data_IF_674017296830
#
_entry.id   IF_674017296830
#
_cell.length_a   1.000
_cell.length_b   1.000
_cell.length_c   1.000
_cell.angle_alpha   90.00
_cell.angle_beta   90.00
_cell.angle_gamma   90.00
#
_symmetry.space_group_name_H-M   'P 1'
#
loop_
_entity.id
_entity.type
_entity.pdbx_description
1 polymer ?
#
# COMPACT_ATOMS: atom_id res chain seq x y z
N UNK A 1 -3.43 14.46 -4.21
CA UNK A 1 -2.19 14.57 -4.67
C UNK A 1 -1.41 15.79 -4.15
N UNK A 2 -0.60 15.56 -3.13
CA UNK A 2 -0.20 17.10 -2.92
C UNK A 2 1.18 17.41 -3.10
N UNK A 3 1.02 18.42 -3.64
CA UNK A 3 2.79 18.93 -4.07
C UNK A 3 3.30 18.43 -2.83
N UNK A 4 5.07 18.35 -3.00
CA UNK A 4 5.80 18.07 -1.92
C UNK A 4 6.76 19.73 -1.88
N UNK A 5 5.90 20.44 -1.13
CA UNK A 5 6.57 22.00 -0.52
C UNK A 5 7.30 21.53 1.07
N UNK A 6 8.29 22.17 1.57
CA UNK A 6 8.48 22.03 3.15
C UNK A 6 7.59 22.36 3.83
N UNK A 7 6.63 22.99 3.76
CA UNK A 7 5.42 23.10 4.30
C UNK A 7 4.46 21.52 4.39
N UNK A 8 4.40 20.55 3.60
CA UNK A 8 3.52 19.50 3.88
C UNK A 8 3.66 18.94 5.02
N UNK A 9 4.78 18.65 5.92
CA UNK A 9 5.20 18.00 6.95
C UNK A 9 4.63 18.44 8.22
N UNK A 10 5.07 20.39 7.88
CA UNK A 10 4.16 20.61 9.07
C UNK A 10 2.63 21.02 9.17
N UNK A 11 2.01 20.67 7.90
CA UNK A 11 0.39 20.71 8.26
C UNK A 11 0.06 19.32 8.19
N UNK A 12 0.40 18.61 8.10
CA UNK A 12 0.24 16.89 9.27
C UNK A 12 0.50 16.97 10.57
N UNK A 13 1.56 17.66 10.51
CA UNK A 13 1.73 17.78 12.12
C UNK A 13 0.58 18.49 13.14
N UNK A 14 0.59 19.38 12.41
CA UNK A 14 -0.91 20.61 12.72
C UNK A 14 -2.18 20.13 12.51
N UNK A 15 -2.50 19.34 11.89
CA UNK A 15 -4.21 19.02 12.09
C UNK A 15 -3.93 17.92 13.66
N UNK A 16 -4.08 19.07 14.62
CA UNK A 16 -4.43 17.92 15.55
C UNK A 16 -5.15 16.59 15.67
N UNK A 17 -4.66 15.40 15.75
CA UNK A 17 -4.92 14.36 15.31
C UNK A 17 -5.93 13.60 16.46
N UNK A 18 -7.25 14.37 15.62
CA UNK A 18 -8.43 13.35 16.54
C UNK A 18 -8.00 12.15 16.82
N UNK A 19 -8.14 11.72 18.26
CA UNK A 19 -8.79 10.09 17.96
C UNK A 19 -9.59 9.59 17.64
N UNK A 20 -9.53 8.83 16.58
CA UNK A 20 -10.53 8.32 16.02
C UNK A 20 -11.71 7.43 16.62
N UNK A 21 -12.31 8.05 16.81
CA UNK A 21 -13.40 7.29 17.78
C UNK A 21 -13.71 5.93 17.59
N UNK A 22 -13.83 5.19 18.49
CA UNK A 22 -14.07 3.61 19.22
C UNK A 22 -15.58 3.76 18.60
N UNK A 23 -15.71 3.60 17.57
CA UNK A 23 -17.37 2.92 17.09
C UNK A 23 -17.40 2.59 15.61
N UNK A 24 -17.78 1.37 16.13
CA UNK A 24 -18.15 0.62 14.75
C UNK A 24 -18.50 1.39 13.20
N UNK A 25 -18.01 1.01 12.10
CA UNK A 25 -18.30 1.14 10.72
C UNK A 25 -17.93 2.63 10.36
N UNK A 26 -17.24 3.19 11.49
CA UNK A 26 -16.57 4.78 10.68
C UNK A 26 -15.80 4.31 9.45
N UNK A 27 -16.42 4.62 8.77
CA UNK A 27 -15.38 4.55 7.26
C UNK A 27 -13.80 5.75 7.47
N UNK A 28 -12.51 4.96 7.49
CA UNK A 28 -11.60 5.73 7.56
C UNK A 28 -11.71 6.73 6.07
N UNK A 29 -11.64 8.16 6.50
CA UNK A 29 -11.06 9.11 5.32
C UNK A 29 -9.61 9.49 5.62
N UNK A 30 -9.19 9.84 4.50
CA UNK A 30 -7.41 10.75 4.85
C UNK A 30 -8.07 12.20 5.21
N UNK A 31 -7.40 12.56 6.45
CA UNK A 31 -7.07 13.96 6.70
C UNK A 31 -6.99 14.73 5.37
N UNK A 32 -6.15 14.41 4.43
CA UNK A 32 -5.71 15.30 3.56
C UNK A 32 -7.26 16.07 1.88
N UNK A 33 -8.21 14.64 2.50
CA UNK A 33 -9.75 15.58 2.25
C UNK A 33 -10.07 16.48 2.67
N UNK A 34 -9.76 17.33 3.99
CA UNK A 34 -10.00 18.49 4.22
C UNK A 34 -9.33 19.64 3.53
N UNK A 35 -8.19 19.06 2.78
CA UNK A 35 -7.17 20.06 2.09
C UNK A 35 -8.19 20.95 0.86
N UNK A 36 -8.36 21.88 0.30
CA UNK A 36 -8.64 22.78 -0.41
C UNK A 36 -8.63 22.14 -1.86
N UNK A 37 -10.07 21.49 -2.74
CA UNK A 37 -10.18 21.48 -3.90
C UNK A 37 -9.66 19.56 -3.97
N UNK A 38 -9.82 19.13 -2.59
CA UNK A 38 -9.80 17.71 -2.66
C UNK A 38 -11.02 16.91 -3.17
N UNK A 39 -11.23 16.43 -3.97
CA UNK A 39 -12.24 15.22 -4.32
C UNK A 39 -11.67 13.77 -3.93
N UNK A 40 -12.66 13.42 -3.27
CA UNK A 40 -12.65 12.16 -2.77
C UNK A 40 -13.46 10.93 -4.14
N UNK A 41 -12.99 9.93 -3.94
CA UNK A 41 -13.23 8.93 -5.30
C UNK A 41 -15.04 8.68 -5.09
N UNK A 42 -15.47 8.32 -3.56
CA UNK A 42 -16.70 7.98 -3.69
C UNK A 42 -17.67 8.98 -4.18
N UNK A 43 -17.17 10.56 -4.48
CA UNK A 43 -18.08 11.53 -4.83
C UNK A 43 -18.24 11.37 -6.35
N UNK A 44 -17.26 10.67 -7.14
CA UNK A 44 -17.38 10.95 -8.55
C UNK A 44 -17.85 9.43 -9.41
N UNK A 45 -18.54 9.30 -8.55
CA UNK A 45 -19.19 7.41 -8.70
C UNK A 45 -20.63 7.75 -8.52
N UNK A 46 -21.21 8.28 -7.35
CA UNK A 46 -22.56 9.48 -7.22
C UNK A 46 -23.13 10.46 -8.60
N UNK A 47 -21.86 10.98 -9.14
CA UNK A 47 -22.36 11.58 -10.47
C UNK A 47 -22.16 11.01 -11.50
N UNK A 48 -21.76 9.98 -11.77
CA UNK A 48 -22.11 8.84 -12.79
C UNK A 48 -23.06 8.10 -12.76
N UNK A 49 -23.82 7.93 -11.93
CA UNK A 49 -25.24 7.39 -12.30
C UNK A 49 -26.38 7.94 -12.87
N UNK A 50 -26.21 8.70 -13.84
CA UNK A 50 -27.00 9.75 -15.14
C UNK A 50 -27.57 7.88 -16.11
N UNK A 51 -28.40 7.64 -15.78
CA UNK A 51 -29.33 6.43 -16.64
C UNK A 51 -28.83 5.90 -18.79
N UNK A 52 -27.98 5.20 -17.95
CA UNK A 52 -27.68 4.96 -19.54
C UNK A 52 -27.69 3.13 -19.67
N UNK A 53 -29.25 3.45 -19.85
CA UNK A 53 -29.76 1.87 -20.34
C UNK A 53 -28.63 0.76 -21.48
N UNK A 54 -28.25 -0.07 -20.53
CA UNK A 54 -27.48 -0.86 -20.96
C UNK A 54 -28.24 -2.25 -21.00
N UNK A 55 -28.60 -2.68 -21.96
CA UNK A 55 -29.08 -3.90 -22.15
C UNK A 55 -28.40 -5.19 -21.80
N UNK A 56 -29.45 -6.12 -21.21
CA UNK A 56 -28.93 -7.22 -20.44
C UNK A 56 -28.34 -8.07 -21.70
N UNK A 57 -26.85 -8.46 -21.97
CA UNK A 57 -26.35 -9.65 -22.42
C UNK A 57 -26.31 -10.68 -21.46
N UNK A 58 -27.34 -11.85 -21.52
CA UNK A 58 -27.51 -13.19 -20.61
C UNK A 58 -26.36 -13.98 -21.32
N UNK A 59 -25.03 -14.11 -20.17
CA UNK A 59 -24.45 -15.05 -20.87
C UNK A 59 -23.00 -15.15 -19.20
N UNK A 60 -23.43 -16.26 -18.40
CA UNK A 60 -23.05 -16.71 -17.24
C UNK A 60 -21.42 -16.57 -17.29
N UNK A 61 -21.04 -15.84 -16.28
CA UNK A 61 -19.40 -16.64 -15.47
C UNK A 61 -19.99 -15.29 -14.38
N UNK A 62 -19.96 -15.88 -13.12
CA UNK A 62 -19.52 -15.12 -12.17
C UNK A 62 -18.70 -14.90 -11.73
N UNK A 63 -17.92 -13.46 -12.07
CA UNK A 63 -16.34 -13.42 -12.04
C UNK A 63 -17.39 -12.16 -11.01
N UNK A 64 -17.23 -12.33 -9.85
CA UNK A 64 -16.96 -11.33 -8.92
C UNK A 64 -15.66 -10.65 -8.60
N UNK A 65 -15.48 -9.74 -10.02
CA UNK A 65 -14.34 -9.10 -9.99
C UNK A 65 -14.95 -8.33 -8.81
N UNK A 66 -13.65 -8.46 -7.53
CA UNK A 66 -13.71 -6.90 -6.77
C UNK A 66 -13.89 -6.05 -7.27
N UNK A 67 -14.82 -5.02 -7.13
CA UNK A 67 -15.13 -3.14 -7.19
C UNK A 67 -13.53 -3.00 -6.69
N UNK A 68 -12.82 -2.24 -6.98
CA UNK A 68 -11.49 -1.68 -6.36
C UNK A 68 -11.91 -1.28 -5.23
N UNK A 69 -11.89 -1.82 -4.11
CA UNK A 69 -12.18 -0.98 -2.20
C UNK A 69 -11.24 0.23 -2.58
N UNK A 70 -10.53 0.76 -3.15
CA UNK A 70 -10.38 1.95 -2.73
C UNK A 70 -11.23 3.13 -2.48
N UNK A 71 -12.12 2.64 -3.17
CA UNK A 71 -13.02 3.76 -3.17
C UNK A 71 -13.91 4.02 -1.78
N UNK A 72 -14.11 2.62 -1.10
CA UNK A 72 -14.43 2.78 0.62
C UNK A 72 -13.87 3.20 1.63
N UNK A 73 -12.10 3.85 0.97
CA UNK A 73 -11.16 4.12 2.14
C UNK A 73 -11.10 5.81 1.78
N UNK A 74 -12.20 6.75 1.40
CA UNK A 74 -11.49 7.58 1.42
C UNK A 74 -10.64 8.04 0.75
N UNK A 75 -10.16 7.88 0.03
CA UNK A 75 -9.39 8.03 -1.61
C UNK A 75 -9.55 9.31 -1.97
N UNK A 76 -8.27 10.17 -2.37
CA UNK A 76 -8.59 11.23 -3.03
C UNK A 76 -8.02 11.03 -4.15
N UNK A 77 -9.12 11.34 -5.18
CA UNK A 77 -8.95 11.31 -6.91
C UNK A 77 -8.26 12.12 -7.15
N UNK A 78 -8.06 13.47 -6.58
CA UNK A 78 -7.58 14.76 -7.23
C UNK A 78 -7.74 16.00 -5.93
N UNK A 79 -6.71 17.20 -6.21
CA UNK A 79 -6.99 18.63 -5.61
C UNK A 79 -7.46 19.52 -6.06
N UNK A 80 -7.94 18.85 -7.52
CA UNK A 80 -8.37 20.39 -8.37
C UNK A 80 -7.62 20.89 -9.91
N UNK A 81 -6.59 20.08 -9.60
CA UNK A 81 -5.81 19.90 -11.30
C UNK A 81 -5.48 18.70 -11.44
N UNK A 82 -6.12 17.59 -12.04
CA UNK A 82 -5.66 16.23 -12.36
C UNK A 82 -4.62 16.17 -12.91
N UNK A 83 -4.75 17.28 -14.13
CA UNK A 83 -3.46 16.87 -15.30
C UNK A 83 -1.91 17.90 -14.51
N UNK A 84 -2.41 18.78 -14.17
CA UNK A 84 -1.08 19.51 -13.44
C UNK A 84 -0.44 18.48 -11.88
N UNK A 85 -1.07 17.46 -11.81
CA UNK A 85 -1.07 16.65 -10.68
C UNK A 85 -0.36 15.13 -11.13
N UNK A 86 -1.07 15.20 -12.38
CA UNK A 86 0.06 13.87 -12.98
C UNK A 86 1.17 14.04 -13.68
N UNK A 87 1.62 15.39 -14.01
CA UNK A 87 2.96 15.88 -14.58
C UNK A 87 3.57 16.27 -13.26
N UNK A 88 3.08 16.69 -12.07
CA UNK A 88 3.83 16.48 -11.09
C UNK A 88 4.38 15.19 -10.29
N UNK A 89 3.65 14.42 -10.59
CA UNK A 89 3.59 12.64 -9.90
C UNK A 89 5.27 12.17 -10.74
N UNK A 90 4.42 12.53 -12.32
CA UNK A 90 5.64 11.96 -12.83
C UNK A 90 7.10 13.00 -13.51
N UNK A 91 7.17 14.09 -13.01
CA UNK A 91 8.10 14.74 -12.67
C UNK A 91 9.25 14.62 -11.13
N UNK A 92 8.06 13.60 -10.04
CA UNK A 92 8.75 13.08 -9.38
C UNK A 92 8.55 14.05 -7.91
N UNK A 93 8.05 14.59 -8.33
CA UNK A 93 7.50 16.30 -7.08
C UNK A 93 6.13 16.18 -6.69
N UNK A 94 5.52 14.96 -6.59
CA UNK A 94 4.30 14.28 -6.08
C UNK A 94 4.24 13.79 -5.10
N UNK A 95 3.79 13.50 -3.96
CA UNK A 95 2.94 12.42 -3.12
C UNK A 95 1.80 12.05 -3.36
N UNK A 96 1.12 10.83 -3.18
CA UNK A 96 -0.21 10.32 -3.70
C UNK A 96 -0.17 9.76 -1.79
N UNK A 97 -1.21 10.11 -1.15
CA UNK A 97 -2.18 9.44 0.05
C UNK A 97 -2.44 8.09 -0.38
N UNK A 98 -2.39 7.55 0.09
CA UNK A 98 -2.68 5.88 0.16
C UNK A 98 -3.44 4.94 1.20
N UNK A 99 -4.47 5.45 1.12
CA UNK A 99 -5.63 5.01 2.65
C UNK A 99 -6.20 3.42 1.80
N UNK A 100 -5.60 3.20 0.55
CA UNK A 100 -6.19 2.16 0.22
C UNK A 100 -5.25 0.74 0.86
N UNK A 101 -4.14 1.10 1.27
CA UNK A 101 -3.13 0.40 1.71
C UNK A 101 -3.35 0.11 3.54
N UNK A 102 -2.64 -0.93 4.12
CA UNK A 102 -2.12 -1.45 5.41
C UNK A 102 -1.06 -1.80 5.86
N UNK A 103 -0.77 -1.77 6.66
CA UNK A 103 0.14 -2.70 7.46
C UNK A 103 0.14 -3.74 8.07
N UNK A 104 0.76 -5.13 8.08
CA UNK A 104 0.77 -5.98 9.34
C UNK A 104 2.16 -6.12 9.50
N UNK A 105 2.75 -5.72 11.01
CA UNK A 105 3.91 -6.05 11.40
C UNK A 105 3.81 -7.44 12.10
N UNK A 106 5.21 -7.80 11.78
CA UNK A 106 5.59 -9.34 12.10
C UNK A 106 6.85 -8.89 13.02
N UNK A 107 6.83 -9.39 14.28
CA UNK A 107 7.99 -9.08 14.93
C UNK A 107 8.08 -10.79 15.38
N UNK A 108 9.18 -10.87 16.02
CA UNK A 108 10.35 -12.21 16.53
C UNK A 108 11.18 -12.44 15.81
N UNK A 109 11.60 -13.63 16.51
CA UNK A 109 13.28 -14.10 15.93
C UNK A 109 13.05 -14.83 14.77
N UNK A 110 12.11 -15.74 14.92
CA UNK A 110 11.57 -17.01 13.94
C UNK A 110 10.59 -16.16 12.49
N UNK A 111 11.10 -14.37 12.36
CA UNK A 111 9.98 -13.57 11.18
C UNK A 111 10.37 -14.47 10.02
N UNK A 112 11.70 -14.32 9.61
CA UNK A 112 12.03 -14.36 8.24
C UNK A 112 12.33 -16.02 7.86
N UNK A 113 12.48 -16.69 8.61
CA UNK A 113 12.52 -18.17 8.39
C UNK A 113 10.98 -18.85 8.42
N UNK A 114 10.20 -18.34 9.18
CA UNK A 114 8.79 -18.67 9.03
C UNK A 114 8.29 -17.79 7.54
N UNK A 115 8.11 -16.78 7.35
CA UNK A 115 8.06 -15.91 6.03
C UNK A 115 8.36 -16.74 4.68
N UNK A 116 9.69 -16.86 5.02
CA UNK A 116 10.44 -17.67 4.03
C UNK A 116 9.56 -19.30 3.59
N UNK A 117 9.27 -19.98 4.42
CA UNK A 117 8.50 -21.18 4.51
C UNK A 117 7.23 -21.18 3.98
N UNK A 118 6.34 -20.27 4.14
CA UNK A 118 5.15 -20.04 4.07
C UNK A 118 4.57 -19.08 2.83
N UNK A 119 5.29 -18.40 2.12
CA UNK A 119 5.12 -17.23 1.13
C UNK A 119 6.51 -17.72 -0.48
N UNK A 120 6.01 -16.74 -1.34
CA UNK A 120 6.90 -17.31 -2.52
C UNK A 120 8.26 -16.54 -2.48
N UNK A 121 8.89 -15.96 -1.30
CA UNK A 121 9.48 -15.33 -1.50
C UNK A 121 10.39 -15.48 -0.21
N UNK A 122 11.94 -15.94 -0.58
CA UNK A 122 12.97 -15.78 0.52
C UNK A 122 13.30 -14.33 1.72
N UNK A 123 13.06 -14.58 2.14
CA UNK A 123 13.00 -13.57 3.59
C UNK A 123 14.43 -13.76 4.16
N UNK A 124 14.86 -14.79 4.59
CA UNK A 124 15.80 -15.08 5.29
C UNK A 124 17.32 -13.61 4.70
N UNK A 125 18.32 -13.38 5.35
CA UNK A 125 19.04 -12.56 4.78
C UNK A 125 18.75 -11.55 3.79
N UNK A 126 17.77 -11.14 4.29
CA UNK A 126 17.34 -9.30 3.80
C UNK A 126 17.69 -8.49 4.76
N UNK A 127 18.24 -7.43 4.08
CA UNK A 127 19.19 -6.29 4.92
C UNK A 127 18.19 -5.67 5.42
N UNK A 128 18.48 -5.15 6.25
CA UNK A 128 17.79 -3.74 6.90
C UNK A 128 17.47 -2.74 5.79
N UNK A 129 16.35 -1.77 6.12
CA UNK A 129 16.07 -1.16 5.04
C UNK A 129 15.57 -1.67 3.47
N UNK A 130 16.19 -2.98 2.77
CA UNK A 130 15.77 -3.65 1.82
C UNK A 130 14.08 -4.05 2.13
N UNK A 131 13.88 -4.02 0.36
CA UNK A 131 12.66 -4.37 -0.28
C UNK A 131 12.65 -5.49 -0.92
N UNK A 132 11.38 -6.26 -0.51
CA UNK A 132 11.04 -7.25 -1.41
C UNK A 132 9.24 -7.18 -1.43
N UNK A 133 8.96 -8.22 -2.39
CA UNK A 133 7.23 -8.30 -2.53
C UNK A 133 7.39 -10.32 -2.19
N UNK A 134 6.16 -10.33 -1.65
CA UNK A 134 6.33 -12.00 -1.26
C UNK A 134 4.61 -12.29 -1.77
N UNK A 135 3.99 -12.92 -2.03
CA UNK A 135 2.58 -13.75 -2.90
C UNK A 135 2.59 -15.18 -1.74
N UNK A 136 1.08 -14.93 -0.99
CA UNK A 136 0.78 -16.27 0.11
C UNK A 136 -0.03 -16.73 -1.22
N UNK A 137 0.27 -18.06 -1.00
CA UNK A 137 -0.97 -18.64 -2.15
C UNK A 137 -1.52 -19.98 -1.67
N UNK A 138 -2.84 -20.36 -2.34
CA UNK A 138 -3.43 -21.50 -1.91
C UNK A 138 -2.50 -22.64 -2.37
N UNK A 139 -3.71 -23.96 -1.93
CA UNK A 139 -2.63 -25.35 -2.31
C UNK A 139 -3.02 -25.42 -3.88
N UNK A 140 -3.29 -24.34 -4.80
CA UNK A 140 -3.91 -24.95 -5.44
C UNK A 140 -2.88 -23.92 -6.81
N UNK A 141 -2.28 -22.98 -5.93
CA UNK A 141 -1.10 -21.79 -6.37
C UNK A 141 -2.12 -20.90 -6.94
N UNK A 142 -3.26 -20.25 -6.66
CA UNK A 142 -4.04 -19.12 -6.67
C UNK A 142 -3.33 -17.86 -5.46
N UNK A 143 -3.05 -16.87 -5.82
CA UNK A 143 -2.79 -15.91 -4.78
C UNK A 143 -3.72 -15.84 -3.93
N UNK A 144 -3.56 -15.97 -2.49
CA UNK A 144 -4.75 -15.22 -1.86
C UNK A 144 -4.03 -14.31 -0.98
N UNK A 145 -2.94 -13.83 -0.75
CA UNK A 145 -2.59 -12.28 -0.27
C UNK A 145 -1.19 -12.54 -1.17
N UNK A 146 -0.99 -10.55 -1.33
CA UNK A 146 0.02 -10.07 -2.15
C UNK A 146 0.92 -8.92 -0.63
N UNK A 147 1.88 -8.77 -0.25
CA UNK A 147 2.44 -7.79 0.25
C UNK A 147 3.65 -7.43 -0.22
N UNK A 148 3.99 -5.94 0.21
CA UNK A 148 5.38 -5.59 -0.76
C UNK A 148 6.13 -6.03 1.17
N UNK A 149 7.20 -6.20 1.08
CA UNK A 149 7.81 -6.19 2.64
C UNK A 149 9.34 -5.14 2.52
N UNK A 150 8.41 -5.14 4.29
CA UNK A 150 10.52 -4.17 4.45
C UNK A 150 10.69 -4.30 5.89
N UNK A 151 11.82 -5.17 5.97
CA UNK A 151 12.43 -5.31 7.63
C UNK A 151 13.36 -4.31 7.66
N UNK A 152 13.28 -3.56 9.26
CA UNK A 152 14.21 -2.64 9.73
C UNK A 152 15.13 -3.54 10.79
N UNK A 153 15.15 -4.43 10.77
CA UNK A 153 15.85 -5.81 11.48
C UNK A 153 15.43 -6.17 12.68
N UNK A 154 14.67 -5.76 13.48
CA UNK A 154 13.72 -6.36 14.60
C UNK A 154 12.09 -6.73 14.16
N UNK A 155 11.82 -5.52 13.21
CA UNK A 155 10.40 -5.85 12.62
C UNK A 155 10.26 -6.02 11.13
N UNK A 156 9.62 -7.18 10.85
CA UNK A 156 9.25 -6.89 9.56
C UNK A 156 7.58 -6.18 9.00
N UNK A 157 7.37 -5.59 8.03
CA UNK A 157 5.96 -4.65 8.05
C UNK A 157 5.61 -5.24 6.06
N UNK A 158 4.66 -5.29 6.09
CA UNK A 158 4.15 -5.85 5.03
C UNK A 158 2.92 -5.11 4.81
N UNK A 159 3.04 -4.56 3.46
CA UNK A 159 2.58 -3.57 2.63
C UNK A 159 1.15 -4.34 2.51
N UNK A 160 -0.21 -4.04 2.43
CA UNK A 160 -0.84 -4.99 1.94
C UNK A 160 -2.11 -4.02 1.33
N UNK A 161 -3.00 -4.04 0.79
CA UNK A 161 -4.68 -3.66 0.35
C UNK A 161 -4.97 -3.64 1.98
N UNK A 162 -5.95 -2.77 2.01
CA UNK A 162 -6.60 -2.48 3.04
C UNK A 162 -7.46 -3.50 3.48
N UNK A 163 -8.11 -3.94 2.43
CA UNK A 163 -9.47 -4.76 2.37
C UNK A 163 -8.92 -6.29 2.68
N UNK A 164 -7.61 -6.52 2.05
CA UNK A 164 -7.20 -7.88 2.61
C UNK A 164 -6.39 -8.17 4.10
N UNK A 165 -5.97 -6.82 4.20
CA UNK A 165 -5.05 -6.57 5.95
C UNK A 165 -5.68 -8.01 6.89
N UNK A 166 -6.68 -7.42 7.27
CA UNK A 166 -6.96 -8.30 8.64
C UNK A 166 -7.38 -9.57 8.11
N UNK A 167 -7.65 -10.09 6.96
CA UNK A 167 -7.61 -11.69 6.69
C UNK A 167 -6.26 -11.90 6.50
N UNK A 168 -5.65 -11.19 6.03
CA UNK A 168 -3.59 -11.65 5.87
C UNK A 168 -3.28 -11.52 8.06
N UNK A 169 -3.36 -10.75 8.58
CA UNK A 169 -3.15 -11.07 9.45
C UNK A 169 -3.52 -12.46 10.50
N UNK A 170 -4.78 -12.44 10.48
CA UNK A 170 -5.42 -13.52 11.15
C UNK A 170 -5.21 -15.05 10.47
N UNK A 171 -4.59 -14.95 9.34
CA UNK A 171 -4.44 -16.14 8.72
C UNK A 171 -2.53 -16.28 8.70
N UNK A 172 -2.24 -15.29 8.92
CA UNK A 172 -0.64 -15.41 9.75
C UNK A 172 -0.54 -16.04 11.28
N UNK A 173 -1.76 -15.14 11.85
CA UNK A 173 -1.64 -15.87 13.75
C UNK A 173 -1.97 -17.05 13.60
N UNK A 174 -3.11 -17.63 12.64
CA UNK A 174 -3.27 -19.42 12.77
C UNK A 174 -2.20 -19.79 12.36
N UNK A 175 -0.92 -19.82 11.30
CA UNK A 175 -0.30 -20.53 11.02
C UNK A 175 1.06 -20.44 11.73
N UNK A 176 1.58 -19.49 12.81
CA UNK A 176 2.58 -19.76 13.55
C UNK A 176 2.49 -20.60 14.66
N UNK A 177 1.61 -21.45 14.84
CA UNK A 177 1.69 -21.95 15.70
C UNK A 177 2.12 -22.13 17.07
N UNK A 178 3.75 -22.71 17.38
CA UNK A 178 4.44 -22.56 18.53
C UNK A 178 5.78 -21.79 18.07
N UNK A 179 5.71 -21.26 17.30
CA UNK A 179 7.03 -20.21 16.61
C UNK A 179 7.43 -18.80 17.71
N UNK A 180 8.39 -18.21 17.43
CA UNK A 180 8.28 -16.53 18.58
C UNK A 180 8.17 -15.89 17.76
N UNK A 181 7.05 -15.55 17.10
CA UNK A 181 6.64 -14.65 16.32
C UNK A 181 5.05 -14.00 16.42
N UNK A 182 5.06 -12.61 16.34
CA UNK A 182 3.97 -11.76 16.44
C UNK A 182 3.47 -11.08 15.73
N UNK A 183 1.67 -11.35 15.34
CA UNK A 183 1.62 -10.39 13.93
C UNK A 183 0.67 -9.70 14.63
N UNK A 184 0.78 -8.52 13.94
CA UNK A 184 -0.37 -7.21 14.57
C UNK A 184 -0.76 -6.49 13.09
N UNK A 185 -2.09 -6.05 13.10
CA UNK A 185 -2.49 -5.20 11.82
C UNK A 185 -2.12 -3.65 12.76
N UNK A 186 -1.44 -2.84 12.14
CA UNK A 186 -0.60 -2.00 12.65
C UNK A 186 -1.96 -1.08 12.81
N UNK A 187 -2.19 0.23 13.09
CA UNK A 187 -2.71 1.66 12.92
C UNK A 187 -2.14 2.93 13.24
N UNK A 188 -0.18 2.60 13.19
CA UNK A 188 0.48 3.17 13.54
C UNK A 188 0.70 4.19 12.44
N UNK A 189 0.86 4.14 11.20
CA UNK A 189 1.10 4.61 9.69
C UNK A 189 0.28 5.75 9.47
N UNK A 190 1.03 6.59 8.66
CA UNK A 190 0.59 7.31 7.30
C UNK A 190 1.52 6.54 6.40
N UNK A 191 0.47 6.32 5.16
CA UNK A 191 1.12 5.45 4.16
C UNK A 191 1.17 6.78 2.70
N UNK A 192 2.21 7.02 1.95
CA UNK A 192 2.90 7.79 1.51
C UNK A 192 3.06 7.12 -0.02
N UNK A 193 2.07 7.06 -1.33
CA UNK A 193 3.26 6.93 -3.01
C UNK A 193 3.79 8.06 -3.47
N UNK A 194 4.92 7.75 -3.98
CA UNK A 194 5.73 8.28 -4.76
C UNK A 194 6.28 7.99 -6.16
N UNK A 195 6.44 8.03 -7.45
CA UNK A 195 7.41 7.95 -8.68
C UNK A 195 8.28 8.80 -8.65
N UNK A 196 9.22 8.08 -9.20
CA UNK A 196 10.76 8.97 -9.71
C UNK A 196 11.72 9.05 -8.26
N UNK A 197 12.50 9.93 -8.27
CA UNK A 197 13.28 9.99 -7.42
C UNK A 197 12.63 11.54 -6.36
N UNK A 198 11.79 11.29 -5.95
CA UNK A 198 10.88 12.35 -5.21
C UNK A 198 12.02 13.23 -4.19
N UNK A 199 12.67 12.51 -3.47
CA UNK A 199 13.42 13.00 -2.14
C UNK A 199 13.44 12.99 -1.15
N UNK A 200 11.64 12.02 -1.60
CA UNK A 200 11.03 12.26 0.12
C UNK A 200 11.62 10.82 1.06
N UNK A 201 11.79 10.10 0.57
CA UNK A 201 12.53 9.48 1.50
C UNK A 201 13.99 9.98 2.58
N UNK A 202 14.56 11.41 2.12
CA UNK A 202 15.52 11.96 2.68
C UNK A 202 14.49 13.13 3.68
N UNK A 203 13.67 13.17 4.07
CA UNK A 203 12.51 14.00 5.13
C UNK A 203 12.59 13.09 6.12
N UNK A 204 12.87 13.58 7.55
CA UNK A 204 13.08 13.19 8.93
C UNK A 204 11.97 12.12 9.22
N UNK A 205 10.40 12.63 8.57
CA UNK A 205 9.14 12.06 9.12
C UNK A 205 9.15 10.61 8.30
N UNK A 206 9.62 10.36 7.63
CA UNK A 206 9.81 9.08 6.90
C UNK A 206 10.52 8.22 7.54
N UNK A 207 9.88 7.11 8.01
CA UNK A 207 11.25 5.90 8.92
C UNK A 207 10.94 5.32 8.03
N UNK A 208 10.45 4.79 6.94
CA UNK A 208 11.04 3.48 5.91
C UNK A 208 10.40 3.84 4.60
N UNK A 209 10.96 3.44 3.84
CA UNK A 209 10.56 3.33 2.32
C UNK A 209 10.26 1.61 1.17
N UNK A 210 9.45 1.60 1.27
CA UNK A 210 9.22 0.24 0.40
C UNK A 210 10.02 0.71 -1.12
N UNK A 211 10.55 0.29 -1.60
CA UNK A 211 11.00 0.37 -3.36
C UNK A 211 10.50 -0.96 -4.26
N UNK A 212 9.81 -0.86 -4.99
CA UNK A 212 9.09 -1.66 -5.57
C UNK A 212 10.21 -2.11 -6.77
N UNK A 213 10.67 -3.83 -6.14
CA UNK A 213 11.68 -4.71 -6.39
C UNK A 213 11.42 -4.99 -8.35
N UNK A 214 10.70 -4.53 -8.72
CA UNK A 214 9.78 -5.05 -9.68
C UNK A 214 10.58 -4.98 -11.08
N UNK A 215 11.22 -3.70 -11.39
CA UNK A 215 12.27 -3.84 -12.16
C UNK A 215 13.87 -4.25 -12.15
N UNK A 216 13.90 -4.99 -11.28
CA UNK A 216 15.28 -6.02 -10.79
C UNK A 216 14.91 -6.87 -10.41
N UNK A 217 16.10 -7.80 -10.20
CA UNK A 217 15.94 -9.12 -10.15
C UNK A 217 16.36 -9.42 -8.64
N UNK A 218 15.45 -10.06 -7.64
CA UNK A 218 15.93 -9.95 -6.45
C UNK A 218 16.65 -11.57 -6.78
N UNK A 219 17.90 -11.26 -5.55
CA UNK A 219 18.61 -13.06 -5.59
C UNK A 219 18.21 -13.90 -5.27
N UNK A 220 17.72 -14.80 -6.04
CA UNK A 220 16.56 -16.30 -5.51
C UNK A 220 15.57 -15.95 -6.45
N UNK A 221 15.05 -14.65 -6.77
CA UNK A 221 14.04 -14.43 -7.43
C UNK A 221 13.53 -14.99 -8.69
N UNK A 222 12.86 -14.48 -9.36
CA UNK A 222 12.18 -14.84 -10.94
C UNK A 222 12.49 -13.62 -11.73
N UNK A 223 13.32 -14.38 -13.17
CA UNK A 223 13.55 -12.76 -13.97
C UNK A 223 12.37 -13.21 -14.97
N UNK A 224 11.43 -11.85 -15.20
CA UNK A 224 10.36 -11.37 -15.75
C UNK A 224 10.65 -11.09 -17.50
N UNK A 225 11.64 -10.68 -17.53
CA UNK A 225 11.80 -9.98 -18.78
C UNK A 225 13.51 -10.19 -18.81
N UNK A 226 14.02 -10.87 -20.00
CA UNK A 226 15.52 -10.92 -20.67
C UNK A 226 15.85 -10.03 -21.64
N UNK A 227 16.47 -8.65 -21.09
CA UNK A 227 17.04 -7.51 -21.36
C UNK A 227 16.89 -6.42 -20.56
N UNK A 228 16.49 -5.49 -21.09
CA UNK A 228 16.17 -3.98 -20.58
C UNK A 228 14.98 -4.15 -20.37
N UNK A 229 14.44 -4.45 -18.91
CA UNK A 229 12.89 -4.28 -18.43
C UNK A 229 12.31 -3.00 -19.06
N UNK A 230 11.30 -3.32 -19.21
CA UNK A 230 10.14 -2.19 -19.51
C UNK A 230 9.97 -0.93 -18.54
N UNK A 231 9.97 -1.74 -17.00
CA UNK A 231 9.78 -0.75 -16.21
C UNK A 231 10.99 -0.05 -15.16
N UNK A 232 12.34 -0.22 -16.13
CA UNK A 232 13.68 -0.24 -15.41
C UNK A 232 13.56 1.36 -15.42
N UNK A 233 12.89 2.79 -15.70
CA UNK A 233 12.89 3.70 -15.75
C UNK A 233 12.17 4.25 -14.60
N UNK A 234 11.06 3.32 -14.38
CA UNK A 234 9.82 3.77 -13.07
C UNK A 234 10.43 3.39 -12.39
N UNK A 235 10.72 4.29 -10.71
CA UNK A 235 10.86 3.44 -9.70
C UNK A 235 9.06 4.07 -9.27
N UNK A 236 8.70 3.06 -8.40
CA UNK A 236 7.57 3.45 -7.28
C UNK A 236 7.65 2.84 -5.96
N UNK A 237 7.55 3.79 -5.07
CA UNK A 237 7.80 4.20 -3.36
C UNK A 237 6.64 4.27 -2.33
N UNK A 238 6.94 3.44 -1.35
CA UNK A 238 5.42 3.57 -0.72
C UNK A 238 6.51 3.89 0.76
N UNK A 239 6.47 5.28 1.23
CA UNK A 239 6.86 5.65 2.26
C UNK A 239 5.63 5.57 3.79
N UNK A 240 6.21 4.92 4.95
CA UNK A 240 6.13 5.01 5.99
C UNK A 240 6.36 5.72 6.90
N UNK A 241 4.91 6.67 7.67
CA UNK A 241 5.32 7.83 8.42
C UNK A 241 4.55 7.63 9.49
N UNK A 242 5.54 7.76 10.55
CA UNK A 242 4.72 7.33 12.14
C UNK A 242 3.21 8.22 12.35
N UNK A 243 2.51 7.86 12.87
CA UNK A 243 1.27 8.68 13.33
C UNK A 243 1.52 9.41 14.56
#
# INVERSE_FOLDING_TARGET
MTLVGEGFFSDIGGAGLGDGGRGGDAQWVSPLAELPGAVVLDDLDADQTGEGNFEEATGGAENTAQESDAAGYGAIAHYGDPSGEQWALEDGRALVDRPDLAIVEVGGPDRLTWLTSISSQVLTGIEAGESRELLILDPQGHIEYAAGVIDDGEMLYLVTERSSAQGLADWLNSMRFALRVEVTLSQGWWILGSVGNSGVSNYEQVEMTWNDPWPGVVDGGAEYFRGSHPGKNVSFHIHLIPK
#
